data_IF_298849098681
#
_entry.id   IF_298849098681
#
_cell.length_a   1.000
_cell.length_b   1.000
_cell.length_c   1.000
_cell.angle_alpha   90.00
_cell.angle_beta   90.00
_cell.angle_gamma   90.00
#
_symmetry.space_group_name_H-M   'P 1'
#
loop_
_entity.id
_entity.type
_entity.pdbx_description
1 polymer ?
#
# COMPACT_ATOMS: atom_id res chain seq x y z
N UNK A 1 -5.14 6.74 5.73
CA UNK A 1 -3.67 7.70 5.42
C UNK A 1 -2.97 6.63 4.96
N UNK A 2 -2.11 7.06 3.99
CA UNK A 2 -1.19 6.29 3.26
C UNK A 2 -0.12 5.85 4.10
N UNK A 3 0.35 4.88 4.21
CA UNK A 3 1.49 4.49 5.13
C UNK A 3 2.74 4.08 4.04
N UNK A 4 3.92 4.16 4.82
CA UNK A 4 5.31 3.53 3.98
C UNK A 4 5.54 2.77 3.42
N UNK A 5 4.90 1.51 4.96
CA UNK A 5 4.47 -0.31 4.69
C UNK A 5 3.94 -0.26 3.22
N UNK A 6 2.45 0.98 2.94
CA UNK A 6 2.19 -0.24 1.76
C UNK A 6 2.97 0.02 0.28
N UNK A 7 3.75 1.24 0.15
CA UNK A 7 4.51 1.62 -0.97
C UNK A 7 6.22 0.34 -1.18
N UNK A 8 6.33 0.04 0.61
CA UNK A 8 7.44 -0.82 0.42
C UNK A 8 7.12 -2.64 -0.02
N UNK A 9 5.69 -3.10 0.61
CA UNK A 9 5.44 -4.05 0.06
C UNK A 9 4.60 -4.28 -1.38
N UNK A 10 4.20 -3.18 -1.71
CA UNK A 10 3.75 -3.41 -3.51
C UNK A 10 4.74 -3.57 -4.02
N UNK A 11 5.05 -4.16 -5.05
CA UNK A 11 5.32 -4.42 -5.62
C UNK A 11 5.89 -3.76 -7.07
N UNK A 12 4.49 -3.26 -7.10
CA UNK A 12 4.89 -2.77 -8.35
C UNK A 12 3.85 -1.21 -8.42
N UNK A 13 3.78 -0.08 -9.30
CA UNK A 13 3.28 0.69 -9.06
C UNK A 13 1.58 0.96 -8.95
N UNK A 14 0.62 -0.20 -10.19
CA UNK A 14 0.43 -0.52 -9.83
C UNK A 14 -0.57 -1.08 -8.83
N UNK A 15 0.01 -2.01 -8.14
CA UNK A 15 -0.52 -2.61 -6.56
C UNK A 15 -0.68 -1.63 -5.79
N UNK A 16 0.53 -0.52 -5.78
CA UNK A 16 0.10 0.91 -4.82
C UNK A 16 -1.01 1.66 -4.99
N UNK A 17 -1.38 1.45 -6.86
CA UNK A 17 -2.49 2.19 -6.83
C UNK A 17 -3.48 1.68 -6.41
N UNK A 18 -3.66 0.42 -6.90
CA UNK A 18 -4.61 -0.41 -6.56
C UNK A 18 -5.41 0.29 -5.53
N UNK A 19 -4.92 0.04 -3.98
CA UNK A 19 -4.90 0.53 -2.99
C UNK A 19 -5.86 1.89 -3.00
N UNK A 20 -5.05 3.04 -3.42
CA UNK A 20 -5.28 4.07 -3.55
C UNK A 20 -6.90 4.53 -4.31
N UNK A 21 -7.09 3.52 -5.47
CA UNK A 21 -8.25 3.25 -5.93
C UNK A 21 -9.36 2.73 -5.22
N UNK A 22 -9.01 2.09 -4.74
CA UNK A 22 -9.89 1.33 -3.29
C UNK A 22 -10.44 2.01 -2.39
N UNK A 23 -9.40 3.01 -1.56
CA UNK A 23 -9.84 4.10 -0.74
C UNK A 23 -10.62 5.16 -1.73
N UNK A 24 -10.30 6.15 -2.68
CA UNK A 24 -11.23 6.55 -3.43
C UNK A 24 -12.60 6.11 -3.92
N UNK A 25 -12.66 5.13 -3.90
CA UNK A 25 -14.54 3.83 -4.21
C UNK A 25 -14.62 4.10 -2.71
N UNK A 26 -14.15 3.97 -1.87
CA UNK A 26 -14.92 4.07 -0.27
C UNK A 26 -15.76 5.75 -0.15
N UNK A 27 -14.67 6.53 -0.40
CA UNK A 27 -15.10 8.28 -0.49
C UNK A 27 -15.84 8.43 -1.33
N UNK A 28 -15.85 8.18 -2.70
CA UNK A 28 -16.93 8.15 -3.57
C UNK A 28 -18.58 7.90 -3.19
N UNK A 29 -18.47 6.48 -3.31
CA UNK A 29 -19.84 5.70 -2.58
C UNK A 29 -20.10 6.44 -1.07
N UNK A 30 -19.33 6.69 -0.97
CA UNK A 30 -19.64 7.60 0.93
C UNK A 30 -19.72 6.88 1.94
N UNK A 31 -18.98 5.44 1.47
CA UNK A 31 -19.28 4.44 2.78
C UNK A 31 -19.19 4.95 4.29
N UNK A 32 -18.97 6.11 5.04
CA UNK A 32 -18.85 6.19 6.10
C UNK A 32 -20.34 6.88 6.35
N UNK A 33 -20.53 7.98 5.38
CA UNK A 33 -21.78 8.59 5.40
C UNK A 33 -22.69 7.63 5.34
N UNK A 34 -23.08 6.79 4.66
CA UNK A 34 -24.23 5.99 4.58
C UNK A 34 -24.13 4.97 5.83
N UNK A 35 -22.85 4.52 6.37
CA UNK A 35 -22.87 3.64 7.87
C UNK A 35 -23.57 4.56 8.76
N UNK A 36 -22.99 6.19 8.82
CA UNK A 36 -23.62 6.85 9.91
C UNK A 36 -25.38 6.74 9.75
N UNK A 37 -25.70 7.02 8.90
CA UNK A 37 -27.08 6.67 8.57
C UNK A 37 -27.79 5.84 8.82
N UNK A 38 -27.23 5.01 8.19
CA UNK A 38 -27.79 3.70 8.52
C UNK A 38 -28.09 3.27 10.28
N UNK A 39 -27.04 3.30 10.88
CA UNK A 39 -26.99 3.32 11.94
C UNK A 39 -27.99 4.29 12.96
N UNK A 40 -27.95 5.60 12.47
CA UNK A 40 -29.04 6.14 12.82
C UNK A 40 -30.63 5.71 12.55
N UNK A 41 -30.90 5.46 10.96
CA UNK A 41 -32.13 5.05 10.55
C UNK A 41 -32.74 3.75 11.61
N UNK A 42 -31.72 2.80 11.90
CA UNK A 42 -31.62 0.96 12.52
C UNK A 42 -31.58 1.78 13.99
N UNK A 43 -31.66 2.76 14.31
CA UNK A 43 -31.38 2.66 15.83
C UNK A 43 -32.83 2.00 17.03
N UNK A 44 -33.69 2.35 16.94
CA UNK A 44 -34.96 1.53 16.96
C UNK A 44 -35.03 0.32 16.66
N UNK A 45 -34.80 -0.26 16.01
CA UNK A 45 -35.05 -1.65 15.25
C UNK A 45 -33.86 -2.27 16.15
N UNK A 46 -32.58 -1.96 16.16
CA UNK A 46 -31.40 -2.33 17.03
C UNK A 46 -31.85 -2.45 18.55
N UNK A 47 -32.41 -1.38 19.11
CA UNK A 47 -33.13 -1.07 20.05
C UNK A 47 -34.11 -2.40 20.65
N UNK A 48 -35.02 -2.62 19.75
CA UNK A 48 -35.83 -3.69 19.58
C UNK A 48 -35.39 -5.16 19.60
N UNK A 49 -33.99 -5.50 18.60
CA UNK A 49 -33.54 -6.58 18.98
C UNK A 49 -32.79 -6.71 20.65
N UNK A 50 -32.59 -5.52 21.07
CA UNK A 50 -31.83 -5.66 22.37
C UNK A 50 -33.05 -5.91 23.48
N UNK A 51 -33.83 -5.15 23.37
CA UNK A 51 -34.99 -5.93 24.20
C UNK A 51 -35.74 -6.68 24.39
N UNK A 52 -35.46 -7.20 22.61
CA UNK A 52 -36.39 -8.57 22.99
C UNK A 52 -35.55 -9.45 23.39
N UNK A 53 -33.64 -9.41 22.68
CA UNK A 53 -32.84 -10.11 23.49
C UNK A 53 -33.23 -10.48 25.02
N UNK A 54 -32.99 -9.39 26.01
CA UNK A 54 -32.86 -8.95 27.37
C UNK A 54 -34.30 -10.01 28.18
N UNK A 55 -35.57 -9.53 27.34
CA UNK A 55 -36.79 -10.29 27.75
C UNK A 55 -36.47 -11.96 27.43
N UNK A 56 -36.12 -12.28 26.65
CA UNK A 56 -35.66 -13.92 26.53
C UNK A 56 -34.54 -14.16 27.70
N UNK A 57 -33.63 -13.64 27.54
CA UNK A 57 -32.78 -13.95 28.98
C UNK A 57 -33.33 -13.99 30.13
N UNK A 58 -34.27 -12.86 30.67
CA UNK A 58 -34.97 -13.00 31.97
C UNK A 58 -35.88 -14.17 32.33
N UNK A 59 -36.80 -14.27 30.97
CA UNK A 59 -37.96 -15.14 30.61
C UNK A 59 -37.18 -17.07 30.88
N UNK A 60 -36.07 -17.57 30.28
CA UNK A 60 -36.10 -18.76 29.79
C UNK A 60 -34.73 -19.31 29.60
N UNK A 61 -33.60 -17.41 28.52
CA UNK A 61 -32.42 -18.49 28.32
C UNK A 61 -31.27 -17.58 28.40
N UNK A 62 -30.72 -17.42 29.64
CA UNK A 62 -29.76 -16.26 29.83
C UNK A 62 -29.00 -15.80 28.66
N UNK A 63 -28.34 -16.57 27.53
CA UNK A 63 -27.32 -16.78 26.49
C UNK A 63 -28.06 -15.51 25.50
N UNK A 64 -29.48 -15.59 25.57
CA UNK A 64 -29.86 -14.71 24.68
C UNK A 64 -29.64 -13.57 24.43
N UNK A 65 -28.99 -12.75 25.55
CA UNK A 65 -28.10 -11.32 25.27
C UNK A 65 -27.02 -11.74 24.46
N UNK A 66 -26.15 -12.35 24.67
CA UNK A 66 -25.27 -12.52 23.66
C UNK A 66 -25.57 -13.02 22.24
N UNK A 67 -26.46 -14.01 22.01
CA UNK A 67 -27.18 -14.03 21.18
C UNK A 67 -27.64 -12.55 20.10
N UNK A 68 -28.50 -11.60 20.81
CA UNK A 68 -29.19 -10.67 19.82
C UNK A 68 -27.56 -9.20 19.62
N UNK A 69 -26.49 -9.48 20.63
CA UNK A 69 -25.46 -8.65 20.03
C UNK A 69 -24.83 -9.46 19.24
N UNK A 70 -24.63 -10.43 19.15
CA UNK A 70 -23.94 -11.77 17.62
C UNK A 70 -25.14 -11.26 16.61
N UNK A 71 -26.24 -11.31 16.65
CA UNK A 71 -26.69 -10.95 15.58
C UNK A 71 -26.69 -9.30 14.64
N UNK A 72 -26.82 -7.92 15.89
CA UNK A 72 -26.08 -6.98 15.40
C UNK A 72 -24.81 -6.81 14.89
N UNK A 73 -23.80 -7.61 15.43
CA UNK A 73 -22.50 -8.11 14.84
C UNK A 73 -22.45 -8.40 13.18
N UNK A 74 -23.49 -9.67 13.48
CA UNK A 74 -23.52 -10.04 11.63
C UNK A 74 -23.99 -9.39 10.69
N UNK A 75 -24.77 -8.33 11.16
CA UNK A 75 -25.47 -7.53 10.22
C UNK A 75 -24.53 -6.53 10.17
N UNK A 76 -23.65 -5.90 11.49
CA UNK A 76 -22.85 -4.49 10.95
C UNK A 76 -21.76 -5.36 9.80
N UNK A 77 -20.93 -6.45 10.25
CA UNK A 77 -20.24 -7.37 9.28
C UNK A 77 -20.39 -7.56 7.53
N UNK A 78 -21.96 -8.09 8.00
CA UNK A 78 -22.44 -8.07 5.99
C UNK A 78 -22.47 -6.66 5.31
N UNK A 79 -22.37 -5.46 6.22
CA UNK A 79 -22.77 -4.36 5.56
C UNK A 79 -21.09 -3.69 5.45
N UNK A 80 -20.13 -4.12 6.11
CA UNK A 80 -18.93 -3.97 5.52
C UNK A 80 -18.50 -4.80 3.82
N UNK A 81 -18.45 -6.58 4.61
CA UNK A 81 -18.44 -6.80 3.20
C UNK A 81 -18.81 -6.51 2.12
N UNK A 82 -20.37 -5.68 2.03
CA UNK A 82 -21.30 -5.36 1.00
C UNK A 82 -20.16 -4.02 0.13
N UNK A 83 -19.80 -3.45 1.44
CA UNK A 83 -19.27 -1.95 1.08
C UNK A 83 -17.43 -2.39 0.70
N UNK A 84 -16.89 -3.33 0.99
CA UNK A 84 -15.54 -3.57 0.06
C UNK A 84 -16.12 -4.25 -1.34
N UNK A 85 -16.69 -5.24 -1.40
CA UNK A 85 -17.12 -5.52 -2.68
C UNK A 85 -17.46 -4.12 -3.68
N UNK A 86 -17.91 -3.24 -3.57
CA UNK A 86 -18.78 -2.25 -3.92
C UNK A 86 -17.05 -1.16 -4.21
N UNK A 87 -16.82 -1.09 -2.99
CA UNK A 87 -15.36 -0.11 -3.52
C UNK A 87 -14.30 -1.31 -4.42
N UNK A 88 -14.07 -2.61 -3.97
CA UNK A 88 -12.99 -3.25 -5.15
C UNK A 88 -13.66 -3.25 -6.39
N UNK A 89 -15.09 -3.21 -7.00
CA UNK A 89 -15.49 -3.16 -8.11
C UNK A 89 -15.26 -1.26 -8.69
N UNK A 90 -15.09 -0.48 -8.05
CA UNK A 90 -15.46 0.55 -8.54
C UNK A 90 -14.19 1.27 -8.83
N UNK A 91 -12.93 1.33 -7.80
CA UNK A 91 -11.49 1.05 -7.54
C UNK A 91 -11.27 -0.02 -8.92
N UNK A 92 -11.35 -0.99 -9.09
CA UNK A 92 -11.24 -1.79 -10.19
C UNK A 92 -11.41 -1.01 -11.46
N UNK A 93 -12.08 -0.23 -11.64
CA UNK A 93 -12.59 0.72 -12.95
C UNK A 93 -11.93 1.82 -12.97
N UNK A 94 -12.08 2.56 -11.67
CA UNK A 94 -10.74 3.48 -11.53
C UNK A 94 -9.12 3.06 -12.10
N UNK A 95 -8.74 2.23 -11.75
CA UNK A 95 -7.54 1.60 -11.58
C UNK A 95 -7.27 1.62 -13.52
N UNK A 96 -7.89 0.60 -14.08
CA UNK A 96 -7.84 0.10 -15.28
C UNK A 96 -7.72 1.67 -16.21
N UNK A 97 -9.32 2.45 -15.54
CA UNK A 97 -9.29 4.11 -16.90
C UNK A 97 -7.80 4.71 -16.09
N UNK A 98 -7.40 4.50 -15.52
CA UNK A 98 -5.75 5.37 -15.22
C UNK A 98 -4.53 4.71 -15.53
N UNK A 99 -4.84 3.53 -16.56
CA UNK A 99 -3.67 2.83 -17.34
C UNK A 99 -2.90 1.93 -16.92
N UNK A 100 -3.36 1.10 -15.52
CA UNK A 100 -3.30 0.40 -14.58
C UNK A 100 -3.20 -1.25 -14.79
N UNK A 101 -2.37 -1.75 -14.65
CA UNK A 101 -2.61 -3.56 -14.58
C UNK A 101 -3.98 -3.88 -13.68
N UNK A 102 -4.96 -4.67 -14.64
CA UNK A 102 -5.96 -4.92 -14.15
C UNK A 102 -5.60 -6.09 -13.01
N UNK A 103 -4.23 -6.71 -12.97
CA UNK A 103 -4.09 -7.68 -11.95
C UNK A 103 -3.40 -7.35 -10.40
N UNK A 104 -3.16 -6.40 -10.95
CA UNK A 104 -2.62 -5.35 -9.60
C UNK A 104 -3.47 -5.60 -8.27
N UNK A 105 -4.96 -5.09 -8.51
CA UNK A 105 -5.29 -5.34 -7.23
C UNK A 105 -5.64 -6.81 -6.50
N UNK A 106 -5.89 -7.65 -7.58
CA UNK A 106 -5.99 -9.95 -7.15
C UNK A 106 -4.26 -9.30 -6.61
N UNK A 107 -3.28 -9.08 -6.89
CA UNK A 107 -2.08 -9.39 -6.95
C UNK A 107 -1.62 -8.74 -5.42
N UNK A 108 -2.34 -7.70 -5.16
CA UNK A 108 -2.34 -6.89 -3.87
C UNK A 108 -2.51 -7.80 -2.64
N UNK A 109 -3.34 -8.23 -3.25
CA UNK A 109 -4.43 -9.43 -2.00
C UNK A 109 -3.45 -10.00 -1.69
N UNK A 110 -3.33 -10.74 -2.59
CA UNK A 110 -2.29 -12.17 -2.27
C UNK A 110 -1.30 -11.63 -1.58
N UNK A 111 -0.51 -10.65 -1.91
CA UNK A 111 0.45 -10.14 -0.95
C UNK A 111 0.12 -9.85 0.17
N UNK A 112 -1.01 -9.13 0.39
CA UNK A 112 -1.59 -9.10 1.89
C UNK A 112 -1.72 -9.91 2.45
N UNK A 113 -2.20 -11.20 2.01
CA UNK A 113 -2.30 -12.48 2.81
C UNK A 113 -1.62 -12.98 3.26
N UNK A 114 -0.40 -13.23 1.79
CA UNK A 114 0.88 -13.62 2.35
C UNK A 114 1.76 -13.05 3.66
N UNK A 115 1.65 -11.33 3.95
CA UNK A 115 2.15 -10.46 4.72
C UNK A 115 1.14 -11.20 5.91
N UNK A 116 0.25 -11.35 5.93
CA UNK A 116 -0.73 -11.77 7.23
C UNK A 116 -0.79 -13.30 7.52
N UNK A 117 -0.19 -14.03 7.51
CA UNK A 117 0.25 -15.64 7.65
C UNK A 117 1.49 -15.54 8.51
N UNK A 118 2.33 -14.26 8.12
CA UNK A 118 3.81 -14.40 8.61
C UNK A 118 3.70 -13.33 10.06
N UNK A 119 2.43 -12.61 9.99
CA UNK A 119 2.49 -11.85 11.01
C UNK A 119 1.01 -11.72 11.61
N UNK A 120 0.20 -12.14 11.72
CA UNK A 120 -1.04 -12.12 11.98
C UNK A 120 -2.05 -10.91 10.94
N UNK A 121 -3.12 -11.46 10.84
CA UNK A 121 -4.24 -10.46 10.41
C UNK A 121 -4.33 -9.23 11.40
N UNK A 122 -4.44 -9.28 12.15
CA UNK A 122 -4.45 -8.05 13.14
C UNK A 122 -3.31 -7.06 13.45
N UNK A 123 -2.17 -7.81 12.74
CA UNK A 123 -0.80 -6.51 12.79
C UNK A 123 -0.56 -5.81 11.70
N UNK A 124 -1.54 -6.11 10.09
CA UNK A 124 -1.81 -5.27 9.29
C UNK A 124 -2.81 -4.33 9.48
N UNK A 125 -2.61 -2.82 9.72
CA UNK A 125 -3.28 -1.80 10.21
C UNK A 125 -4.67 -2.03 9.03
N UNK A 126 -4.08 -2.14 7.58
CA UNK A 126 -5.10 -2.24 6.50
C UNK A 126 -6.16 -3.25 6.53
N UNK A 127 -5.44 -4.43 7.05
CA UNK A 127 -6.69 -5.33 7.21
C UNK A 127 -7.87 -5.57 8.26
N UNK A 128 -7.53 -4.65 9.41
CA UNK A 128 -8.20 -4.35 10.15
C UNK A 128 -9.46 -3.73 9.93
N UNK A 129 -9.37 -2.27 9.22
CA UNK A 129 -10.43 -2.23 8.32
C UNK A 129 -11.14 -2.49 7.16
N UNK A 130 -10.26 -3.31 6.81
CA UNK A 130 -11.04 -3.89 4.96
C UNK A 130 -10.42 -5.56 5.18
N UNK A 131 -11.25 -6.35 6.04
CA UNK A 131 -11.41 -7.77 5.77
C UNK A 131 -11.46 -7.95 4.91
N UNK A 132 -10.21 -8.67 4.48
CA UNK A 132 -9.81 -10.10 3.21
C UNK A 132 -10.24 -10.85 3.42
N UNK A 133 -11.04 -11.80 2.11
CA UNK A 133 -11.81 -13.14 2.08
C UNK A 133 -11.12 -13.54 0.56
N UNK A 134 -11.05 -15.19 0.65
CA UNK A 134 -11.10 -15.51 -0.43
C UNK A 134 -11.88 -15.17 -1.48
N UNK A 135 -12.91 -14.67 -1.18
CA UNK A 135 -13.96 -14.69 -2.16
C UNK A 135 -13.45 -13.03 -2.77
N UNK A 136 -13.56 -12.14 -2.54
CA UNK A 136 -12.64 -10.60 -3.04
C UNK A 136 -11.22 -10.80 -3.87
N UNK A 137 -10.22 -12.01 -3.38
CA UNK A 137 -8.97 -12.79 -4.14
C UNK A 137 -9.57 -12.98 -5.70
N UNK A 138 -10.71 -14.29 -5.52
CA UNK A 138 -11.69 -14.67 -6.53
C UNK A 138 -11.97 -13.66 -7.11
N UNK A 139 -12.93 -12.89 -6.98
CA UNK A 139 -13.78 -11.78 -7.31
C UNK A 139 -12.68 -10.71 -8.14
N UNK A 140 -11.36 -10.10 -7.52
CA UNK A 140 -10.99 -9.63 -8.34
C UNK A 140 -10.28 -10.32 -9.45
N UNK A 141 -9.57 -11.35 -9.03
CA UNK A 141 -9.06 -11.75 -10.51
C UNK A 141 -9.95 -12.34 -11.51
N UNK A 142 -11.67 -12.54 -11.32
CA UNK A 142 -12.16 -13.01 -12.52
C UNK A 142 -12.23 -11.55 -13.30
N UNK A 143 -12.46 -10.44 -12.58
CA UNK A 143 -13.02 -8.83 -13.03
C UNK A 143 -11.54 -8.98 -14.10
N UNK A 144 -10.25 -8.62 -13.41
CA UNK A 144 -9.07 -9.08 -14.22
C UNK A 144 -9.17 -9.80 -15.59
N UNK A 145 -9.73 -11.26 -15.51
CA UNK A 145 -9.27 -11.91 -16.99
C UNK A 145 -10.02 -11.00 -17.91
N UNK A 146 -11.61 -10.28 -17.68
CA UNK A 146 -11.95 -9.68 -18.49
C UNK A 146 -11.44 -8.36 -19.80
N UNK A 147 -10.34 -8.14 -19.26
CA UNK A 147 -9.49 -7.03 -19.86
C UNK A 147 -7.93 -7.05 -20.24
N UNK A 148 -8.08 -7.34 -21.87
CA UNK A 148 -6.96 -7.48 -22.33
C UNK A 148 -6.38 -6.21 -22.38
N UNK A 149 -4.95 -6.13 -22.65
CA UNK A 149 -3.73 -4.88 -22.65
C UNK A 149 -2.56 -5.49 -22.26
N UNK A 150 -1.65 -4.42 -22.58
CA UNK A 150 -0.39 -4.30 -22.41
C UNK A 150 0.55 -2.90 -22.04
N UNK A 151 1.59 -2.77 -21.97
CA UNK A 151 2.03 -1.43 -21.92
C UNK A 151 1.49 -0.80 -20.54
N UNK A 152 0.86 -1.37 -19.48
CA UNK A 152 0.51 -0.88 -18.18
C UNK A 152 1.36 -0.15 -17.69
N UNK A 153 0.92 0.94 -16.84
CA UNK A 153 1.75 2.39 -16.19
C UNK A 153 2.37 1.32 -15.02
N UNK A 154 3.67 1.36 -14.93
CA UNK A 154 4.81 1.00 -13.76
C UNK A 154 5.81 2.32 -13.89
N UNK A 155 6.00 3.38 -13.46
CA UNK A 155 6.80 4.58 -13.66
C UNK A 155 7.85 4.34 -13.06
N UNK A 156 9.22 4.49 -13.35
CA UNK A 156 10.72 4.67 -12.79
C UNK A 156 9.89 5.45 -11.79
N UNK A 157 9.58 6.64 -11.74
CA UNK A 157 9.57 7.69 -9.90
C UNK A 157 8.97 6.61 -9.14
N UNK A 158 8.06 6.13 -9.57
CA UNK A 158 7.79 5.30 -8.11
C UNK A 158 8.41 3.79 -7.70
N UNK A 159 9.33 3.41 -8.61
CA UNK A 159 10.24 2.68 -8.22
C UNK A 159 11.61 3.04 -7.78
N UNK A 160 12.11 4.47 -8.02
CA UNK A 160 13.04 5.48 -7.41
C UNK A 160 12.45 5.80 -5.96
N UNK A 161 11.14 6.19 -5.72
CA UNK A 161 10.31 6.45 -4.37
C UNK A 161 10.58 5.46 -3.60
N UNK A 162 9.88 3.83 -4.28
CA UNK A 162 10.29 2.96 -3.76
C UNK A 162 11.46 2.48 -3.04
N UNK A 163 12.73 2.88 -3.74
CA UNK A 163 14.02 1.93 -3.45
C UNK A 163 14.42 3.32 -2.03
N UNK A 164 13.83 4.60 -1.99
CA UNK A 164 14.28 5.40 -1.10
C UNK A 164 13.45 5.24 0.09
N UNK A 165 12.27 4.38 0.31
CA UNK A 165 11.80 4.18 1.39
C UNK A 165 12.13 2.97 2.34
N UNK A 166 12.54 2.01 1.12
CA UNK A 166 13.01 0.61 1.54
C UNK A 166 14.37 1.00 2.29
N UNK A 167 15.12 1.87 2.27
CA UNK A 167 16.67 2.04 3.18
C UNK A 167 16.12 2.06 4.43
N UNK A 168 14.88 2.60 4.68
CA UNK A 168 14.44 2.65 5.78
C UNK A 168 13.53 1.53 6.63
N UNK A 169 13.83 0.60 5.81
CA UNK A 169 13.53 -1.06 6.26
C UNK A 169 14.62 -1.37 6.77
N UNK A 170 16.15 -1.16 6.34
CA UNK A 170 16.98 -1.53 6.82
C UNK A 170 17.37 -1.26 8.68
N UNK A 171 17.65 -2.40 9.27
CA UNK A 171 18.38 -2.20 10.45
C UNK A 171 19.41 -1.46 10.80
N UNK A 172 20.40 -1.50 10.02
CA UNK A 172 21.82 -1.15 9.96
C UNK A 172 22.33 -0.55 8.79
N UNK A 173 22.68 0.96 8.81
CA UNK A 173 23.25 1.67 7.30
C UNK A 173 24.23 0.32 6.50
N UNK A 174 24.68 -0.35 7.38
CA UNK A 174 25.82 -1.39 7.20
C UNK A 174 24.92 -2.60 6.16
N UNK A 175 24.20 -2.64 6.69
CA UNK A 175 23.25 -3.90 6.08
C UNK A 175 22.61 -3.56 4.47
N UNK A 176 22.02 -1.82 4.64
CA UNK A 176 21.60 -1.41 2.94
C UNK A 176 22.33 -1.55 2.16
N UNK A 177 23.93 -0.80 2.47
CA UNK A 177 25.12 -0.51 1.65
C UNK A 177 25.19 -2.15 1.05
N UNK A 178 25.37 -3.10 1.79
CA UNK A 178 25.19 -4.74 1.43
C UNK A 178 24.86 -4.94 0.74
N UNK A 179 23.15 -5.09 0.97
CA UNK A 179 22.19 -5.60 0.43
C UNK A 179 22.13 -4.51 -0.80
N UNK A 180 21.82 -3.72 -1.13
CA UNK A 180 21.52 -2.58 -2.23
C UNK A 180 23.39 -2.72 -3.07
N UNK A 181 24.40 -2.53 -2.35
CA UNK A 181 25.53 -3.27 -3.47
C UNK A 181 25.39 -4.35 -4.28
N UNK A 182 24.77 -5.50 -3.80
CA UNK A 182 24.33 -6.67 -4.56
C UNK A 182 23.55 -6.84 -5.53
N UNK A 183 23.03 -5.97 -5.14
CA UNK A 183 21.25 -5.67 -6.39
C UNK A 183 22.05 -4.77 -7.35
N UNK A 184 22.77 -3.71 -7.48
CA UNK A 184 23.72 -2.94 -8.33
C UNK A 184 24.22 -3.91 -8.98
N UNK A 185 25.10 -4.37 -8.44
CA UNK A 185 25.88 -5.76 -9.10
C UNK A 185 24.98 -6.75 -9.93
N UNK A 186 23.74 -6.76 -9.50
CA UNK A 186 22.90 -7.97 -10.46
C UNK A 186 22.05 -7.15 -11.46
N UNK A 187 21.95 -5.82 -11.54
CA UNK A 187 21.43 -4.98 -12.31
C UNK A 187 22.11 -4.90 -13.73
N UNK A 188 20.89 -5.20 -14.79
CA UNK A 188 21.27 -5.84 -16.19
C UNK A 188 21.03 -4.15 -17.06
N UNK A 189 19.95 -3.93 -17.62
CA UNK A 189 19.23 -3.11 -17.96
C UNK A 189 19.67 -1.64 -17.37
N UNK A 190 19.47 -0.38 -18.12
CA UNK A 190 19.55 0.96 -17.50
C UNK A 190 18.79 1.15 -16.57
N UNK A 191 17.74 0.55 -16.71
CA UNK A 191 16.62 1.19 -15.98
C UNK A 191 16.65 0.47 -14.04
N UNK A 192 17.45 -0.67 -14.60
CA UNK A 192 17.86 -1.03 -12.77
C UNK A 192 19.34 -0.74 -12.42
N UNK A 193 20.40 -0.47 -13.28
CA UNK A 193 21.11 0.47 -12.71
C UNK A 193 20.77 1.41 -12.63
N UNK A 194 19.94 2.53 -12.85
CA UNK A 194 19.44 3.70 -12.42
C UNK A 194 18.55 3.68 -10.60
N UNK A 195 17.61 2.59 -10.81
CA UNK A 195 17.29 2.04 -9.10
C UNK A 195 18.55 2.03 -8.60
N UNK A 196 19.09 0.99 -8.86
CA UNK A 196 20.09 0.10 -7.94
C UNK A 196 21.01 1.01 -7.50
N UNK A 197 21.72 1.85 -8.12
CA UNK A 197 22.35 2.84 -8.21
C UNK A 197 22.45 3.82 -7.32
N UNK A 198 21.14 4.11 -7.34
CA UNK A 198 20.19 5.54 -6.50
C UNK A 198 20.24 5.24 -5.05
N UNK A 199 19.35 4.22 -5.12
CA UNK A 199 19.54 3.40 -3.76
C UNK A 199 21.01 3.00 -3.06
N UNK A 200 21.64 2.41 -3.79
CA UNK A 200 23.09 2.38 -2.96
C UNK A 200 23.89 3.95 -2.88
N UNK A 201 23.27 4.54 -3.51
CA UNK A 201 23.88 6.31 -3.18
C UNK A 201 23.40 6.48 -1.73
N UNK A 202 22.09 6.83 -1.91
CA UNK A 202 21.34 7.00 -0.43
C UNK A 202 21.58 5.99 0.66
N UNK A 203 21.78 5.03 0.68
CA UNK A 203 22.40 4.13 1.43
C UNK A 203 23.77 4.15 2.15
N UNK A 204 24.92 4.61 1.07
CA UNK A 204 26.01 5.29 1.16
C UNK A 204 26.56 6.23 2.09
N UNK A 205 25.19 7.42 1.58
CA UNK A 205 24.98 8.47 1.78
C UNK A 205 24.79 8.29 3.96
N UNK A 206 23.84 7.49 4.25
CA UNK A 206 23.17 7.43 5.11
C UNK A 206 24.31 6.41 6.10
N UNK A 207 25.31 6.00 5.65
CA UNK A 207 26.48 5.47 5.93
C UNK A 207 27.45 6.20 5.94
N UNK A 208 27.69 7.75 6.33
CA UNK A 208 28.39 9.04 6.20
C UNK A 208 29.95 8.90 4.83
N UNK A 209 29.31 7.99 4.39
CA UNK A 209 30.39 7.44 2.20
C UNK A 209 30.00 7.98 1.38
N UNK A 210 30.38 9.58 1.68
CA UNK A 210 29.77 10.66 1.03
C UNK A 210 30.12 10.61 -0.28
N UNK A 211 32.22 10.26 -0.47
CA UNK A 211 32.39 10.25 -1.87
C UNK A 211 32.27 9.04 -2.73
N UNK A 212 31.32 7.86 -2.17
CA UNK A 212 31.12 6.68 -2.72
C UNK A 212 29.72 7.25 -3.29
N UNK A 213 28.74 7.74 -2.35
CA UNK A 213 27.70 7.81 -2.47
C UNK A 213 27.37 9.19 -3.94
N UNK A 214 28.16 10.10 -3.96
CA UNK A 214 27.93 10.60 -5.04
C UNK A 214 28.78 10.26 -6.45
N UNK A 215 29.83 9.26 -6.41
CA UNK A 215 29.99 8.51 -7.42
C UNK A 215 28.97 7.62 -8.06
N UNK A 216 28.19 7.14 -7.04
CA UNK A 216 27.13 6.11 -7.55
C UNK A 216 25.82 7.07 -7.64
N UNK A 217 25.54 8.51 -7.09
CA UNK A 217 24.56 9.03 -7.71
C UNK A 217 24.73 9.40 -9.60
N UNK A 218 25.96 9.61 -9.35
CA UNK A 218 26.39 10.57 -10.96
C UNK A 218 26.62 9.05 -11.65
N UNK A 219 26.85 8.24 -11.64
CA UNK A 219 26.57 6.92 -12.35
C UNK A 219 25.45 6.67 -12.67
N UNK A 220 24.19 6.69 -12.10
CA UNK A 220 22.43 6.92 -12.24
C UNK A 220 22.31 7.84 -13.08
N UNK A 221 22.77 9.57 -12.49
CA UNK A 221 22.38 10.69 -13.83
C UNK A 221 23.04 10.61 -14.82
N UNK A 222 23.63 9.84 -15.08
CA UNK A 222 24.62 10.04 -16.29
C UNK A 222 23.69 8.62 -17.36
N UNK A 223 22.83 8.59 -16.85
CA UNK A 223 22.00 7.51 -17.64
C UNK A 223 20.56 7.70 -17.86
N UNK A 224 20.39 8.83 -16.68
CA UNK A 224 19.12 9.76 -16.85
C UNK A 224 19.43 10.89 -16.26
N UNK A 225 19.28 12.46 -16.86
CA UNK A 225 20.08 13.21 -16.34
C UNK A 225 19.52 14.24 -16.42
N UNK A 226 18.18 14.23 -16.36
CA UNK A 226 16.72 15.18 -16.16
C UNK A 226 16.09 14.72 -15.20
N UNK A 227 16.25 13.37 -14.35
CA UNK A 227 15.27 12.91 -13.25
C UNK A 227 16.11 14.19 -12.20
N UNK A 228 14.52 13.91 -12.08
CA UNK A 228 14.19 15.60 -11.07
C UNK A 228 15.08 14.67 -9.40
N UNK A 229 14.49 13.51 -9.25
CA UNK A 229 14.65 12.41 -8.04
C UNK A 229 15.75 11.87 -7.80
N UNK A 230 17.08 12.14 -9.17
CA UNK A 230 18.06 11.78 -9.08
C UNK A 230 19.18 13.19 -8.77
N UNK A 231 18.70 14.41 -9.12
CA UNK A 231 19.06 15.46 -9.01
C UNK A 231 18.74 16.16 -7.29
N UNK A 232 17.72 15.79 -7.20
CA UNK A 232 17.41 16.43 -5.50
C UNK A 232 18.22 15.13 -4.50
N UNK A 233 18.68 13.88 -4.99
CA UNK A 233 19.73 13.08 -4.17
C UNK A 233 21.05 13.48 -4.46
N UNK A 234 21.48 13.80 -5.52
CA UNK A 234 22.76 14.05 -6.00
C UNK A 234 22.94 15.64 -4.65
N UNK A 235 22.03 16.43 -4.69
CA UNK A 235 21.84 17.69 -3.99
C UNK A 235 22.05 17.49 -2.24
N UNK A 236 21.06 16.70 -1.22
CA UNK A 236 20.81 15.49 -0.53
C UNK A 236 22.16 15.39 -0.18
N UNK A 237 22.94 14.47 -0.75
CA UNK A 237 24.15 13.79 -0.54
C UNK A 237 25.34 14.93 -0.44
N UNK A 238 25.28 16.01 -1.33
CA UNK A 238 26.41 17.29 -1.12
C UNK A 238 26.15 18.12 0.38
N UNK A 239 24.86 18.03 0.58
CA UNK A 239 24.92 18.48 1.69
C UNK A 239 24.87 17.97 3.04
N UNK A 240 24.79 16.33 2.76
CA UNK A 240 25.25 15.65 3.95
C UNK A 240 26.87 16.02 4.02
N UNK A 241 27.23 16.05 3.34
CA UNK A 241 28.92 16.04 2.97
C UNK A 241 28.95 17.05 3.64
N UNK A 242 28.29 18.35 3.65
CA UNK A 242 28.68 19.49 4.37
C UNK A 242 29.71 20.29 3.12
N UNK A 243 29.20 20.10 1.42
CA UNK A 243 30.33 20.29 0.80
C UNK A 243 28.51 21.49 0.13
N UNK A 244 29.13 22.61 1.18
CA UNK A 244 27.74 23.37 0.79
C UNK A 244 27.88 24.41 -0.97
N UNK A 245 29.40 24.50 -1.36
CA UNK A 245 29.64 25.41 -2.29
C UNK A 245 28.86 24.57 -3.56
N UNK A 246 29.62 22.90 -3.83
CA UNK A 246 28.76 22.17 -4.31
C UNK A 246 27.26 21.81 -4.61
N UNK A 247 26.50 21.98 -3.46
CA UNK A 247 25.65 21.87 -3.15
C UNK A 247 24.50 22.87 -4.28
N UNK A 248 24.98 24.06 -3.77
CA UNK A 248 24.47 25.19 -5.13
C UNK A 248 24.73 25.32 -6.45
N UNK A 249 25.68 24.65 -6.61
CA UNK A 249 26.10 24.39 -8.14
C UNK A 249 25.57 23.65 -9.00
N UNK A 250 24.42 22.94 -8.57
CA UNK A 250 23.88 21.45 -8.84
C UNK A 250 22.22 21.74 -8.83
N UNK A 251 21.91 23.22 -7.95
CA UNK A 251 20.51 22.84 -8.01
C UNK A 251 20.33 24.49 -8.85
#
# INVERSE_FOLDING_TARGET
GVHSGLIYHADDEGQFASVLAHELAHLSQRHFARNIQRQQDRSLSNALIILASVAIAASSNPEAIMAGQQVLQQQAMSYSRSNEQEADRIGFLTLISAGFNPDSGAQMFEKLQSLSRLSGANDLEFLRSHPLTKKRISDSRNRAREIQGSNYKNSLEYRLIKQRISINFYKTSRQAVSQLKQENRRAKNNEDKIISGYGLALALSRDNKYSQALEEVRKALKLDKENLILQTALLEIHLNAKNGLEAVAVG
#
